data_IF_610473162424
#
_entry.id   IF_610473162424
#
_cell.length_a   1.000
_cell.length_b   1.000
_cell.length_c   1.000
_cell.angle_alpha   90.00
_cell.angle_beta   90.00
_cell.angle_gamma   90.00
#
_symmetry.space_group_name_H-M   'P 1'
#
loop_
_entity.id
_entity.type
_entity.pdbx_description
1 polymer ?
#
# COMPACT_ATOMS: atom_id res chain seq x y z
N UNK A 1 9.44 28.82 -25.51
CA UNK A 1 9.36 29.13 -24.20
C UNK A 1 7.40 28.67 -24.37
N UNK A 2 6.55 29.74 -25.54
CA UNK A 2 5.66 29.63 -25.78
C UNK A 2 5.01 27.76 -26.22
N UNK A 3 6.26 27.31 -26.95
CA UNK A 3 5.80 25.49 -27.49
C UNK A 3 5.79 25.29 -26.17
N UNK A 4 6.35 25.01 -25.28
CA UNK A 4 6.20 23.62 -24.50
C UNK A 4 5.15 23.92 -23.39
N UNK A 5 4.89 25.66 -23.29
CA UNK A 5 3.39 25.28 -22.49
C UNK A 5 2.18 25.34 -23.03
N UNK A 6 2.40 25.23 -24.93
CA UNK A 6 1.30 24.24 -25.80
C UNK A 6 1.29 23.07 -25.51
N UNK A 7 2.27 22.55 -25.68
CA UNK A 7 2.41 20.62 -25.66
C UNK A 7 1.98 20.47 -24.14
N UNK A 8 2.17 21.03 -23.14
CA UNK A 8 1.47 20.85 -21.87
C UNK A 8 0.60 20.83 -21.46
N UNK A 9 -0.40 22.10 -21.53
CA UNK A 9 -1.46 22.53 -22.29
C UNK A 9 -2.20 21.34 -22.49
N UNK A 10 -1.54 21.22 -23.77
CA UNK A 10 -2.71 19.70 -25.01
C UNK A 10 -2.64 18.72 -24.08
N UNK A 11 -0.97 17.79 -23.47
CA UNK A 11 -1.83 16.67 -22.68
C UNK A 11 -2.62 16.93 -21.49
N UNK A 12 -2.19 17.99 -20.97
CA UNK A 12 -3.30 18.29 -19.68
C UNK A 12 -4.67 18.57 -19.80
N UNK A 13 -5.05 18.78 -21.31
CA UNK A 13 -6.82 19.10 -21.89
C UNK A 13 -6.57 17.26 -22.06
N UNK A 14 -5.93 16.30 -22.17
CA UNK A 14 -5.82 15.22 -22.57
C UNK A 14 -6.63 14.27 -21.55
N UNK A 15 -5.63 14.90 -20.75
CA UNK A 15 -5.54 14.06 -19.73
C UNK A 15 -7.32 14.49 -18.15
N UNK A 16 -7.53 15.98 -18.70
CA UNK A 16 -8.62 16.13 -17.94
C UNK A 16 -10.03 15.74 -18.50
N UNK A 17 -9.78 15.52 -19.75
CA UNK A 17 -10.91 15.09 -20.74
C UNK A 17 -10.95 13.06 -20.30
N UNK A 18 -10.25 12.59 -20.37
CA UNK A 18 -10.17 11.40 -19.59
C UNK A 18 -10.51 11.17 -18.31
N UNK A 19 -10.39 12.31 -17.40
CA UNK A 19 -10.86 12.34 -15.94
C UNK A 19 -12.13 12.50 -15.64
N UNK A 20 -12.66 13.76 -16.85
CA UNK A 20 -14.36 13.84 -17.36
C UNK A 20 -15.08 12.55 -17.07
N UNK A 21 -14.38 11.81 -18.18
CA UNK A 21 -15.38 10.72 -18.58
C UNK A 21 -15.08 9.25 -17.38
N UNK A 22 -14.60 9.71 -16.54
CA UNK A 22 -14.11 8.14 -15.76
C UNK A 22 -13.96 9.05 -14.09
N UNK A 23 -15.06 10.43 -13.63
CA UNK A 23 -14.63 10.77 -12.56
C UNK A 23 -14.88 10.01 -11.51
N UNK A 24 -16.16 8.95 -11.58
CA UNK A 24 -16.33 7.81 -10.37
C UNK A 24 -15.70 7.12 -10.36
N UNK A 25 -14.61 6.28 -11.46
CA UNK A 25 -13.54 5.31 -10.77
C UNK A 25 -12.65 5.14 -9.66
N UNK A 26 -12.29 4.59 -9.94
CA UNK A 26 -11.39 4.44 -8.46
C UNK A 26 -9.97 4.85 -8.85
N UNK A 27 -9.35 6.30 -8.14
CA UNK A 27 -8.10 6.80 -8.56
C UNK A 27 -7.25 6.05 -7.80
N UNK A 28 -6.22 5.05 -8.06
CA UNK A 28 -5.46 4.86 -7.02
C UNK A 28 -4.24 5.19 -7.85
N UNK A 29 -3.33 5.89 -6.52
CA UNK A 29 -2.12 6.71 -6.61
C UNK A 29 -1.25 6.57 -5.64
N UNK A 30 0.05 6.60 -6.10
CA UNK A 30 0.78 7.03 -4.43
C UNK A 30 1.25 8.81 -4.39
N UNK A 31 0.94 9.46 -3.21
CA UNK A 31 1.44 9.78 -2.51
C UNK A 31 0.78 11.30 -2.87
N UNK A 32 -0.01 11.32 -3.75
CA UNK A 32 -0.54 12.51 -5.02
C UNK A 32 -1.35 13.50 -3.97
N UNK A 33 -1.24 13.41 -2.83
CA UNK A 33 -2.32 14.26 -2.20
C UNK A 33 -1.87 15.35 -1.85
N UNK A 34 -0.66 15.64 -1.80
CA UNK A 34 0.04 17.11 -1.54
C UNK A 34 -0.09 18.06 -2.44
N UNK A 35 -0.87 19.48 -2.10
CA UNK A 35 -1.02 20.93 -3.25
C UNK A 35 0.24 21.35 -3.50
N UNK A 36 1.83 20.60 -3.66
CA UNK A 36 3.25 21.20 -4.10
C UNK A 36 3.12 20.31 -5.20
N UNK A 37 3.10 19.35 -5.20
CA UNK A 37 3.44 18.06 -6.15
C UNK A 37 1.99 17.13 -6.84
N UNK A 38 1.02 16.94 -6.32
CA UNK A 38 -0.29 16.15 -6.42
C UNK A 38 -1.07 16.51 -7.41
N UNK A 39 -2.40 16.20 -7.46
CA UNK A 39 -3.23 16.40 -7.97
C UNK A 39 -3.51 17.47 -8.42
N UNK A 40 -3.81 18.80 -6.82
CA UNK A 40 -3.95 19.73 -6.81
C UNK A 40 -2.65 20.90 -7.22
N UNK A 41 -1.35 20.46 -7.85
CA UNK A 41 -0.61 21.01 -8.40
C UNK A 41 -0.74 20.72 -9.90
N UNK A 42 -1.06 19.81 -10.39
CA UNK A 42 -1.41 19.60 -11.68
C UNK A 42 -3.06 20.11 -12.10
N UNK A 43 -3.62 20.45 -10.89
CA UNK A 43 -4.98 21.51 -11.54
C UNK A 43 -4.44 22.95 -11.51
N UNK A 44 -3.88 23.21 -10.46
CA UNK A 44 -3.66 24.53 -10.45
C UNK A 44 -2.78 24.88 -11.33
N UNK A 45 -1.50 24.00 -11.89
CA UNK A 45 -0.42 24.28 -13.32
C UNK A 45 -1.75 24.20 -14.52
N UNK A 46 -2.79 23.12 -14.92
CA UNK A 46 -3.67 23.78 -16.16
C UNK A 46 -4.49 24.94 -16.05
N UNK A 47 -4.96 25.38 -14.51
CA UNK A 47 -5.50 26.48 -14.78
C UNK A 47 -4.75 27.67 -15.32
N UNK A 48 -3.49 28.01 -14.82
CA UNK A 48 -2.21 28.84 -15.30
C UNK A 48 -2.18 28.78 -16.60
N UNK A 49 -2.42 27.55 -17.15
CA UNK A 49 -2.36 27.29 -18.76
C UNK A 49 -3.57 28.04 -19.37
N UNK A 50 -4.70 28.08 -18.33
CA UNK A 50 -5.96 28.79 -19.32
C UNK A 50 -7.12 27.66 -19.68
N UNK A 51 -6.71 25.97 -18.63
CA UNK A 51 -7.39 25.06 -18.85
C UNK A 51 -8.17 25.13 -17.50
N UNK A 52 -9.29 24.27 -17.80
CA UNK A 52 -10.58 24.49 -16.51
C UNK A 52 -10.12 22.73 -16.16
N UNK A 53 -9.52 22.57 -14.91
CA UNK A 53 -9.83 21.12 -13.96
C UNK A 53 -11.17 20.49 -14.06
N UNK A 54 -10.82 19.10 -14.11
CA UNK A 54 -12.02 18.44 -13.63
C UNK A 54 -11.23 17.57 -12.22
N UNK A 55 -12.59 18.06 -11.17
CA UNK A 55 -12.04 17.89 -9.96
C UNK A 55 -12.71 15.95 -9.98
N UNK A 56 -11.92 15.04 -9.77
CA UNK A 56 -11.90 14.06 -8.75
C UNK A 56 -12.79 13.89 -7.34
N UNK A 57 -13.47 13.55 -6.88
CA UNK A 57 -13.76 14.26 -5.46
C UNK A 57 -13.26 12.59 -4.81
N UNK A 58 -12.81 13.38 -3.42
CA UNK A 58 -12.02 12.44 -2.63
C UNK A 58 -11.86 11.27 -2.31
N UNK A 59 -13.13 10.89 -3.16
CA UNK A 59 -14.17 9.21 -2.09
C UNK A 59 -13.69 8.89 -3.28
N UNK A 60 -13.39 9.05 -4.15
CA UNK A 60 -12.55 8.53 -5.43
C UNK A 60 -11.33 8.37 -5.79
N UNK A 61 -10.70 9.16 -4.75
CA UNK A 61 -8.66 9.12 -5.11
C UNK A 61 -8.06 7.86 -3.88
N UNK A 62 -7.87 7.33 -4.14
CA UNK A 62 -6.96 6.01 -3.17
C UNK A 62 -5.70 6.56 -3.18
N UNK A 63 -5.03 7.17 -1.73
CA UNK A 63 -3.66 7.01 -1.89
C UNK A 63 -2.74 5.46 -1.12
N UNK A 64 -2.22 5.17 -2.26
CA UNK A 64 -2.54 3.43 -1.71
C UNK A 64 -1.09 3.01 -1.26
N UNK A 65 0.02 4.62 -0.34
CA UNK A 65 0.89 4.59 0.50
C UNK A 65 0.41 4.77 1.53
N UNK A 66 -0.42 5.52 1.62
CA UNK A 66 -1.60 5.77 3.24
C UNK A 66 -2.50 4.33 3.58
N UNK A 67 -2.71 3.65 2.81
CA UNK A 67 -3.52 2.32 2.94
C UNK A 67 -2.82 1.80 3.35
N UNK A 68 -1.46 1.35 2.46
CA UNK A 68 -0.13 0.57 3.43
C UNK A 68 0.23 0.99 4.55
N UNK A 69 -0.17 2.24 5.50
CA UNK A 69 -0.04 2.56 6.85
C UNK A 69 -0.86 1.52 7.42
N UNK A 70 -2.07 1.57 6.64
CA UNK A 70 -3.04 1.01 7.72
C UNK A 70 -3.28 -0.22 8.06
N UNK A 71 -2.26 -1.13 6.49
CA UNK A 71 -2.49 -1.98 6.24
C UNK A 71 -1.12 -2.78 7.12
N UNK A 72 -0.19 -2.36 6.80
CA UNK A 72 1.40 -3.03 7.39
C UNK A 72 2.10 -1.87 8.46
N UNK A 73 1.39 -1.03 9.05
CA UNK A 73 2.19 0.02 9.72
C UNK A 73 2.93 0.97 8.96
N UNK A 74 3.45 2.02 9.49
CA UNK A 74 4.20 3.38 9.29
C UNK A 74 5.70 2.81 8.35
N UNK A 75 5.91 1.84 9.52
CA UNK A 75 7.67 1.47 8.72
C UNK A 75 7.47 0.35 7.84
N UNK A 76 6.39 0.09 7.33
CA UNK A 76 6.41 -1.18 5.96
C UNK A 76 7.48 -1.03 4.93
N UNK A 77 7.77 0.26 4.89
CA UNK A 77 9.13 0.22 4.09
C UNK A 77 9.70 1.18 4.24
N UNK A 78 11.26 1.11 4.35
CA UNK A 78 12.16 2.50 4.17
C UNK A 78 11.91 3.65 2.91
N UNK A 79 12.00 5.19 3.51
CA UNK A 79 12.68 6.06 2.00
C UNK A 79 13.44 5.74 1.18
N UNK A 80 14.64 5.74 2.11
CA UNK A 80 16.37 5.57 1.76
C UNK A 80 16.31 4.10 0.92
N UNK A 81 17.31 4.04 -0.13
CA UNK A 81 17.75 5.17 -0.42
C UNK A 81 16.89 5.64 -2.01
N UNK A 82 16.15 4.78 -2.53
CA UNK A 82 15.09 5.26 -3.77
C UNK A 82 13.76 5.48 -3.74
N UNK A 83 13.48 6.21 -2.56
CA UNK A 83 12.17 6.22 -2.57
C UNK A 83 11.43 5.19 -1.87
N UNK A 84 10.15 5.03 -1.07
CA UNK A 84 9.68 3.93 -0.82
C UNK A 84 9.15 3.16 -1.56
N UNK A 85 8.26 3.65 -2.68
CA UNK A 85 7.96 3.12 -4.14
C UNK A 85 8.67 1.90 -4.64
N UNK A 86 10.05 2.66 -4.90
CA UNK A 86 11.02 1.80 -5.64
C UNK A 86 11.48 0.74 -4.74
N UNK A 87 11.84 0.79 -3.70
CA UNK A 87 12.52 -0.28 -2.14
C UNK A 87 11.17 -0.99 -2.01
N UNK A 88 9.66 -0.84 -2.09
CA UNK A 88 8.65 -1.71 -1.66
C UNK A 88 9.03 -2.97 -2.80
N UNK A 89 9.12 -2.29 -3.96
CA UNK A 89 9.07 -2.53 -5.25
C UNK A 89 10.10 -3.68 -5.10
N UNK A 90 11.17 -3.69 -5.09
CA UNK A 90 12.98 -4.30 -5.51
C UNK A 90 12.31 -5.39 -4.16
N UNK A 91 12.25 -5.58 -2.63
CA UNK A 91 11.63 -5.52 -1.86
C UNK A 91 10.46 -7.45 -2.52
N UNK A 92 9.66 -6.97 -3.61
CA UNK A 92 8.81 -7.62 -3.39
C UNK A 92 9.60 -8.33 -4.86
N UNK A 93 10.41 -7.67 -5.71
CA UNK A 93 11.17 -8.54 -6.53
C UNK A 93 10.32 -8.12 -8.24
N UNK A 94 9.84 -6.98 -8.15
CA UNK A 94 9.33 -6.09 -8.88
C UNK A 94 10.31 -5.44 -9.21
N UNK A 95 10.43 -5.79 -11.04
CA UNK A 95 11.39 -5.07 -11.93
C UNK A 95 11.24 -3.49 -11.65
N UNK A 96 12.17 -2.98 -11.20
CA UNK A 96 12.41 -1.46 -11.09
C UNK A 96 13.14 -0.72 -12.20
N UNK A 97 13.45 -1.26 -13.56
CA UNK A 97 14.01 -1.24 -14.75
C UNK A 97 13.25 0.34 -15.02
N UNK A 98 14.06 1.02 -15.68
CA UNK A 98 13.22 2.60 -16.14
C UNK A 98 12.35 3.52 -15.46
N UNK A 99 12.34 3.19 -13.99
CA UNK A 99 11.84 3.59 -13.30
C UNK A 99 12.65 4.81 -12.80
N UNK A 100 12.54 5.88 -12.72
CA UNK A 100 13.96 6.90 -11.65
C UNK A 100 13.24 7.48 -10.44
N UNK A 101 14.49 7.42 -9.72
CA UNK A 101 14.28 8.34 -8.51
C UNK A 101 14.04 9.59 -8.74
N UNK A 102 13.90 10.56 -7.16
CA UNK A 102 13.16 12.16 -7.53
C UNK A 102 14.43 12.78 -8.04
N UNK A 103 15.61 12.26 -7.82
CA UNK A 103 16.73 13.17 -8.00
C UNK A 103 16.84 12.80 -9.47
N UNK A 104 17.38 11.65 -9.75
CA UNK A 104 17.21 11.31 -11.36
C UNK A 104 16.04 11.97 -12.50
N UNK A 105 14.99 12.33 -11.97
CA UNK A 105 13.73 12.84 -12.57
C UNK A 105 13.75 14.28 -12.66
N UNK A 106 14.49 15.25 -11.31
CA UNK A 106 15.09 16.36 -11.75
C UNK A 106 15.86 16.67 -12.94
N UNK A 107 17.15 15.85 -12.80
CA UNK A 107 18.46 15.64 -13.81
C UNK A 107 17.90 15.05 -14.94
N UNK A 108 16.94 14.39 -15.23
CA UNK A 108 16.71 14.38 -16.41
C UNK A 108 15.91 15.09 -16.64
N UNK A 109 14.44 15.76 -16.47
CA UNK A 109 14.27 17.02 -16.88
C UNK A 109 14.96 18.21 -16.94
N UNK A 110 15.98 18.56 -16.33
CA UNK A 110 17.10 19.64 -16.76
C UNK A 110 17.93 19.64 -17.91
N UNK A 111 18.14 18.15 -18.36
CA UNK A 111 18.66 17.38 -19.57
C UNK A 111 17.56 17.33 -20.95
N UNK A 112 16.24 18.03 -20.77
CA UNK A 112 15.47 17.89 -21.38
C UNK A 112 15.12 16.37 -22.12
N UNK A 113 15.34 15.44 -21.30
CA UNK A 113 15.05 13.86 -21.73
C UNK A 113 13.44 13.64 -21.45
N UNK A 114 12.79 13.96 -22.39
CA UNK A 114 11.44 13.76 -22.16
C UNK A 114 10.99 12.44 -22.12
N UNK A 115 11.84 11.51 -22.78
CA UNK A 115 11.64 10.21 -22.91
C UNK A 115 11.80 9.29 -22.06
N UNK A 116 12.77 9.56 -20.91
CA UNK A 116 13.16 9.28 -19.76
C UNK A 116 11.86 9.40 -18.84
N UNK A 117 11.81 10.49 -18.91
CA UNK A 117 10.65 10.98 -17.57
C UNK A 117 9.74 10.24 -18.56
N UNK A 118 8.91 10.19 -19.85
CA UNK A 118 7.77 9.20 -19.49
C UNK A 118 7.96 7.97 -19.65
N UNK A 119 8.87 7.42 -19.76
CA UNK A 119 9.44 6.21 -19.58
C UNK A 119 9.15 5.57 -17.98
N UNK A 120 9.78 6.64 -16.93
CA UNK A 120 9.67 6.08 -15.78
C UNK A 120 8.44 6.63 -15.37
N UNK A 121 7.38 7.36 -15.50
CA UNK A 121 6.20 7.52 -15.14
C UNK A 121 5.34 6.27 -15.81
N UNK A 122 5.40 5.83 -16.93
CA UNK A 122 4.60 4.74 -17.06
C UNK A 122 4.93 3.54 -16.71
N UNK A 123 6.43 3.30 -15.82
CA UNK A 123 6.79 2.11 -15.05
C UNK A 123 6.48 2.51 -13.55
N UNK A 124 6.31 3.27 -13.03
CA UNK A 124 5.78 3.96 -11.83
C UNK A 124 4.17 3.38 -11.15
N UNK A 125 3.46 3.89 -13.13
CA UNK A 125 2.18 3.67 -13.08
C UNK A 125 1.82 1.69 -12.68
N UNK A 126 2.46 0.81 -13.41
CA UNK A 126 2.90 -0.64 -13.50
C UNK A 126 3.48 -0.90 -11.95
N UNK A 127 4.10 -0.30 -11.47
CA UNK A 127 5.01 -0.57 -10.16
C UNK A 127 3.93 -0.65 -9.03
N UNK A 128 2.86 0.76 -9.34
CA UNK A 128 1.79 0.73 -8.30
C UNK A 128 0.50 -0.51 -8.48
N UNK A 129 0.24 -0.92 -9.86
CA UNK A 129 -0.61 -1.96 -10.38
C UNK A 129 -0.20 -3.18 -9.75
N UNK A 130 1.40 -3.65 -9.55
CA UNK A 130 1.56 -4.97 -9.22
C UNK A 130 1.91 -4.81 -7.23
N UNK A 131 1.84 -3.92 -6.91
CA UNK A 131 1.75 -3.45 -5.70
C UNK A 131 0.64 -3.59 -4.88
N UNK A 132 -0.44 -3.03 -5.73
CA UNK A 132 -1.81 -3.28 -5.88
C UNK A 132 -2.12 -4.58 -5.82
N UNK A 133 -1.72 -5.34 -6.74
CA UNK A 133 -2.33 -6.90 -6.71
C UNK A 133 -1.72 -7.61 -5.46
N UNK A 134 -0.43 -7.34 -5.78
CA UNK A 134 0.34 -8.10 -4.16
C UNK A 134 -0.54 -7.95 -2.41
N UNK A 135 -0.90 -6.75 -2.72
CA UNK A 135 -1.72 -6.62 -1.51
C UNK A 135 -3.21 -6.53 -1.64
N UNK A 136 -3.94 -6.90 -2.61
CA UNK A 136 -5.10 -7.68 -2.60
C UNK A 136 -5.23 -9.11 -2.62
N UNK A 137 -3.94 -9.80 -3.00
CA UNK A 137 -3.79 -11.34 -2.77
C UNK A 137 -3.10 -11.40 -1.17
N UNK A 138 -2.97 -10.16 -0.65
CA UNK A 138 -2.60 -10.69 1.12
C UNK A 138 -0.89 -11.57 1.23
N UNK A 139 -0.25 -10.96 -0.14
CA UNK A 139 1.13 -11.69 -1.08
C UNK A 139 2.08 -10.71 -0.64
N UNK A 140 2.45 -9.55 -0.38
CA UNK A 140 3.33 -8.16 -0.39
C UNK A 140 3.63 -8.89 0.83
N UNK A 141 5.35 -8.60 0.77
CA UNK A 141 6.33 -8.77 1.25
C UNK A 141 6.67 -7.40 1.61
N UNK A 142 6.57 -7.23 3.43
CA UNK A 142 7.27 -5.68 3.65
C UNK A 142 8.21 -6.04 5.38
N UNK A 143 8.93 -4.80 5.46
CA UNK A 143 9.79 -4.88 6.00
C UNK A 143 9.81 -4.93 7.78
N UNK A 144 8.01 -4.78 8.33
CA UNK A 144 7.51 -4.74 9.70
C UNK A 144 7.42 -5.96 9.88
N UNK A 145 7.54 -6.43 10.93
CA UNK A 145 7.35 -8.09 11.70
C UNK A 145 6.12 -7.97 11.92
N UNK A 146 5.54 -9.16 11.74
CA UNK A 146 3.94 -9.29 11.79
C UNK A 146 3.49 -9.22 12.89
N UNK A 147 4.16 -9.15 13.86
CA UNK A 147 3.75 -8.93 15.41
C UNK A 147 3.36 -7.23 15.33
N UNK A 148 3.87 -6.32 14.89
CA UNK A 148 3.74 -5.18 14.76
C UNK A 148 2.42 -4.57 13.90
N UNK A 149 2.28 -5.71 12.97
CA UNK A 149 1.15 -5.40 12.13
C UNK A 149 -0.08 -6.07 12.98
N UNK A 150 -0.05 -7.01 13.57
CA UNK A 150 -1.85 -7.81 14.43
C UNK A 150 -1.56 -6.87 15.89
N UNK A 151 -0.35 -6.62 16.26
CA UNK A 151 0.15 -6.22 17.58
C UNK A 151 -0.05 -7.11 18.46
N UNK A 152 -0.08 -7.55 20.14
CA UNK A 152 -0.22 -8.16 21.36
C UNK A 152 -1.17 -8.28 21.89
N UNK A 153 -2.28 -7.92 20.44
CA UNK A 153 -3.87 -8.02 21.70
C UNK A 153 -3.99 -9.89 21.63
N UNK A 154 -5.02 -10.25 21.99
CA UNK A 154 -5.68 -11.34 21.70
C UNK A 154 -6.16 -11.78 20.84
N UNK A 155 -7.24 -10.74 20.11
CA UNK A 155 -7.66 -10.52 18.44
C UNK A 155 -6.26 -10.52 17.52
N UNK A 156 -5.49 -9.53 18.01
CA UNK A 156 -3.98 -9.31 17.00
C UNK A 156 -3.36 -11.02 16.78
N UNK A 157 -3.38 -11.81 18.21
CA UNK A 157 -2.38 -13.17 18.24
C UNK A 157 -3.32 -13.99 17.75
N UNK A 158 -4.87 -14.12 17.76
CA UNK A 158 -5.64 -15.34 16.85
C UNK A 158 -5.39 -14.91 15.64
N UNK A 159 -5.46 -13.61 15.29
CA UNK A 159 -4.98 -13.20 13.70
C UNK A 159 -3.92 -13.69 12.96
N UNK A 160 -2.66 -13.71 13.51
CA UNK A 160 -1.43 -13.66 13.61
C UNK A 160 -1.32 -15.89 13.39
N UNK A 161 -2.08 -16.17 14.19
CA UNK A 161 -2.25 -17.91 14.20
C UNK A 161 -2.75 -18.07 13.08
N UNK A 162 -4.01 -17.40 12.50
CA UNK A 162 -4.96 -17.93 11.42
C UNK A 162 -4.05 -17.53 10.15
N UNK A 163 -3.27 -16.59 10.06
CA UNK A 163 -2.71 -16.62 8.83
C UNK A 163 -0.97 -17.21 8.58
N UNK A 164 -0.75 -18.04 9.51
CA UNK A 164 0.15 -18.52 9.55
C UNK A 164 -0.11 -20.89 9.79
N UNK A 165 -0.33 -21.08 9.08
CA UNK A 165 -0.67 -22.80 9.20
C UNK A 165 0.31 -23.39 10.20
N UNK A 166 1.49 -22.83 9.98
CA UNK A 166 2.77 -23.69 10.69
C UNK A 166 2.23 -23.22 12.50
N UNK A 167 2.14 -21.82 12.69
CA UNK A 167 1.22 -21.29 13.79
C UNK A 167 0.19 -22.36 14.25
N UNK A 168 -1.01 -22.40 13.49
CA UNK A 168 -2.18 -22.97 13.46
C UNK A 168 -1.99 -24.25 14.60
N UNK A 169 -1.36 -25.11 13.70
CA UNK A 169 -0.62 -26.35 13.76
C UNK A 169 -0.43 -26.57 15.40
N UNK A 170 0.80 -25.98 15.50
CA UNK A 170 1.94 -25.64 17.10
C UNK A 170 0.48 -25.75 17.93
N UNK A 171 -0.30 -24.01 17.85
CA UNK A 171 -1.57 -23.94 18.86
C UNK A 171 -2.53 -25.34 19.35
N UNK A 172 -2.80 -25.78 17.56
CA UNK A 172 -3.74 -27.02 17.98
C UNK A 172 -3.08 -28.00 18.75
N UNK A 173 -2.02 -28.33 18.38
CA UNK A 173 -1.10 -29.59 19.41
C UNK A 173 -0.96 -28.94 20.65
N UNK A 174 -0.55 -27.74 21.01
CA UNK A 174 -0.62 -27.14 22.74
C UNK A 174 -2.33 -27.63 22.96
N UNK A 175 -3.24 -27.35 22.32
CA UNK A 175 -4.41 -27.21 23.34
C UNK A 175 -4.81 -28.32 23.28
N UNK A 176 -4.21 -29.50 22.28
CA UNK A 176 -4.93 -30.99 22.23
C UNK A 176 -3.82 -31.57 23.92
N UNK A 177 -2.35 -31.37 23.51
CA UNK A 177 -1.84 -31.31 25.30
C UNK A 177 -2.53 -30.79 26.37
N UNK A 178 -2.85 -29.76 26.56
CA UNK A 178 -3.27 -29.30 27.59
C UNK A 178 -4.77 -29.71 28.25
N UNK A 179 -5.60 -30.47 27.09
CA UNK A 179 -6.43 -31.36 27.14
C UNK A 179 -6.33 -32.45 27.78
N UNK A 180 -5.52 -33.44 27.01
CA UNK A 180 -5.19 -34.50 27.96
C UNK A 180 -4.52 -33.83 29.63
N UNK A 181 -3.59 -33.09 29.58
CA UNK A 181 -3.07 -33.26 31.31
C UNK A 181 -4.42 -32.46 31.80
N UNK A 182 -5.41 -31.46 31.73
CA UNK A 182 -6.42 -31.38 32.03
C UNK A 182 -7.54 -32.43 32.56
N UNK A 183 -7.52 -33.35 31.73
CA UNK A 183 -8.38 -34.22 32.19
C UNK A 183 -8.63 -35.19 33.29
N UNK A 184 -7.29 -35.04 33.83
CA UNK A 184 -7.32 -35.83 34.93
C UNK A 184 -8.14 -34.71 36.25
N UNK A 185 -7.40 -33.57 36.32
CA UNK A 185 -7.49 -32.28 36.72
C UNK A 185 -9.54 -32.28 36.90
N UNK A 186 -9.79 -32.17 35.87
CA UNK A 186 -11.19 -31.88 35.45
C UNK A 186 -12.31 -33.52 36.75
N UNK A 187 -11.66 -34.51 36.18
CA UNK A 187 -12.25 -35.67 36.79
C UNK A 187 -12.09 -35.53 38.55
N UNK A 188 -10.90 -34.75 38.95
CA UNK A 188 -10.98 -34.72 40.73
C UNK A 188 -11.69 -33.61 40.63
N UNK A 189 -12.01 -32.49 40.24
CA UNK A 189 -12.86 -31.69 40.85
C UNK A 189 -14.53 -31.48 40.66
N UNK A 190 -14.69 -32.58 39.65
CA UNK A 190 -15.77 -33.12 39.32
C UNK A 190 -16.31 -33.96 40.71
N UNK A 191 -15.25 -35.26 40.69
CA UNK A 191 -15.81 -35.93 42.32
C UNK A 191 -15.84 -35.00 43.10
N UNK A 192 -15.12 -34.08 43.69
CA UNK A 192 -15.01 -33.11 45.09
C UNK A 192 -16.54 -32.84 44.91
N UNK A 193 -16.69 -31.99 44.49
CA UNK A 193 -18.28 -31.14 43.61
C UNK A 193 -19.30 -32.78 43.85
N UNK A 194 -19.43 -33.57 43.84
CA UNK A 194 -20.16 -34.63 43.71
C UNK A 194 -20.50 -34.89 45.40
N UNK A 195 -19.44 -34.78 46.11
CA UNK A 195 -19.53 -35.18 47.52
C UNK A 195 -19.97 -33.75 48.00
N UNK A 196 -19.80 -32.60 47.81
CA UNK A 196 -20.63 -31.41 48.59
C UNK A 196 -21.62 -30.82 48.18
N UNK A 197 -22.53 -31.70 47.24
CA UNK A 197 -24.10 -31.76 46.76
C UNK A 197 -24.97 -33.03 46.98
N UNK A 198 -24.43 -34.25 47.58
CA UNK A 198 -25.18 -35.29 48.16
C UNK A 198 -25.17 -34.47 49.61
#
# INVERSE_FOLDING_TARGET
MHDFDLLEKEMLDSFYKYVKSHKTDYWVHWNMRNPIYGFDAIANRYKILGGNPVEIEDQFRFDLNNLMFGLYTKEFEFNEPKGRMLNIAERNKITVRDALTGKEEADAFAQRDYQKLFMSTARKVEIIDMITDLVAKDQLLVNTPKYKIYGLSIPGIIEMVKNNWILTLLVSVCIYVLGIISEDYVKTLFSEFKIFFN
#
